data_IF_010232974128
#
_entry.id   IF_010232974128
#
_cell.length_a   1.000
_cell.length_b   1.000
_cell.length_c   1.000
_cell.angle_alpha   90.00
_cell.angle_beta   90.00
_cell.angle_gamma   90.00
#
_symmetry.space_group_name_H-M   'P 1'
#
loop_
_entity.id
_entity.type
_entity.pdbx_description
1 polymer ?
#
# COMPACT_ATOMS: atom_id res chain seq x y z
N UNK A 1 5.59 -0.46 39.72
CA UNK A 1 5.62 -1.13 38.77
C UNK A 1 4.84 -0.06 37.20
N UNK A 2 5.76 0.19 36.63
CA UNK A 2 5.03 1.22 35.34
C UNK A 2 4.89 -0.36 34.55
N UNK A 3 3.44 0.02 34.13
CA UNK A 3 2.77 -0.94 33.43
C UNK A 3 3.73 -0.78 31.51
N UNK A 4 3.78 -1.97 31.73
CA UNK A 4 4.36 -1.99 30.02
C UNK A 4 3.61 -2.25 29.25
N UNK A 5 3.39 -0.66 28.58
CA UNK A 5 2.84 -0.39 27.54
C UNK A 5 2.91 -0.98 26.30
N UNK A 6 1.86 -1.96 25.63
CA UNK A 6 1.65 -2.59 24.44
C UNK A 6 2.20 -1.62 23.29
N UNK A 7 3.26 -2.43 22.78
CA UNK A 7 3.45 -1.67 21.22
C UNK A 7 2.30 -1.83 20.53
N UNK A 8 2.08 -0.04 19.48
CA UNK A 8 1.39 0.12 18.80
C UNK A 8 1.52 -0.39 17.59
N UNK A 9 0.55 -1.00 16.88
CA UNK A 9 0.60 -0.98 15.24
C UNK A 9 -0.37 -0.26 14.92
N UNK A 10 0.23 0.30 13.69
CA UNK A 10 -0.67 0.73 12.54
C UNK A 10 -1.10 0.21 11.03
N UNK A 11 -2.38 -0.65 11.38
CA UNK A 11 -2.93 -1.21 10.61
C UNK A 11 -3.39 -0.18 9.04
N UNK A 12 -2.53 -0.84 8.10
CA UNK A 12 -3.02 0.53 6.79
C UNK A 12 -3.62 -0.21 5.87
N UNK A 13 -4.24 0.12 5.12
CA UNK A 13 -5.17 -0.19 4.05
C UNK A 13 -6.01 0.30 2.92
N UNK A 14 -6.73 -0.44 1.76
CA UNK A 14 -6.98 0.54 0.92
C UNK A 14 -6.26 1.10 0.37
N UNK A 15 -6.26 2.50 -0.01
CA UNK A 15 -4.76 2.76 -1.25
C UNK A 15 -5.90 3.11 -2.39
N UNK A 16 -4.99 3.52 -3.34
CA UNK A 16 -4.99 4.10 -5.01
C UNK A 16 -5.04 2.91 -6.08
N UNK A 17 -5.01 1.77 -5.58
CA UNK A 17 -4.99 0.75 -6.83
C UNK A 17 -6.33 -0.05 -6.97
N UNK A 18 -6.29 -0.64 -8.44
CA UNK A 18 -7.73 -1.56 -8.27
C UNK A 18 -8.13 -2.07 -7.67
N UNK A 19 -7.13 -2.56 -6.00
CA UNK A 19 -7.60 -3.89 -5.17
C UNK A 19 -7.77 -3.07 -3.90
N UNK A 20 -8.07 -2.02 -3.90
CA UNK A 20 -8.66 -1.21 -2.65
C UNK A 20 -9.47 -2.07 -2.46
N UNK A 21 -10.54 -2.50 -2.64
CA UNK A 21 -11.44 -3.53 -1.89
C UNK A 21 -11.18 -4.79 -1.10
N UNK A 22 -10.31 -5.30 -1.68
CA UNK A 22 -9.49 -6.87 -1.68
C UNK A 22 -8.71 -6.15 -0.27
N UNK A 23 -7.49 -4.65 -0.19
CA UNK A 23 -6.79 -4.44 0.75
C UNK A 23 -7.97 -4.24 2.02
N UNK A 24 -8.73 -3.63 1.85
CA UNK A 24 -10.25 -3.52 3.03
C UNK A 24 -10.41 -4.86 3.11
N UNK A 25 -10.66 -5.97 2.62
CA UNK A 25 -11.20 -7.26 3.03
C UNK A 25 -10.18 -8.04 4.10
N UNK A 26 -8.48 -7.90 3.57
CA UNK A 26 -7.44 -8.01 4.27
C UNK A 26 -7.45 -7.70 5.70
N UNK A 27 -7.68 -6.43 5.58
CA UNK A 27 -7.62 -5.79 7.28
C UNK A 27 -8.82 -6.07 7.64
N UNK A 28 -9.92 -6.40 7.24
CA UNK A 28 -11.07 -7.43 8.04
C UNK A 28 -10.52 -8.72 8.93
N UNK A 29 -9.77 -9.58 7.92
CA UNK A 29 -9.39 -10.73 8.56
C UNK A 29 -8.22 -10.25 9.22
N UNK A 30 -7.26 -9.76 9.48
CA UNK A 30 -6.37 -8.82 10.55
C UNK A 30 -6.76 -8.23 11.40
N UNK A 31 -7.43 -7.47 11.48
CA UNK A 31 -8.47 -6.75 12.65
C UNK A 31 -8.99 -7.72 13.18
N UNK A 32 -9.26 -8.74 12.85
CA UNK A 32 -10.38 -9.77 13.85
C UNK A 32 -9.26 -10.98 14.21
N UNK A 33 -7.78 -11.41 13.41
CA UNK A 33 -7.36 -12.31 13.91
C UNK A 33 -6.08 -11.95 14.75
N UNK A 34 -5.76 -10.06 15.16
CA UNK A 34 -4.95 -9.89 15.49
C UNK A 34 -4.93 -9.43 17.66
N UNK A 35 -3.79 -10.19 17.60
CA UNK A 35 -4.18 -10.34 19.66
C UNK A 35 -3.76 -9.01 20.11
N UNK A 36 -4.97 -8.51 20.50
CA UNK A 36 -5.30 -7.10 21.30
C UNK A 36 -4.58 -7.20 22.82
N UNK A 37 -4.23 -8.05 23.07
CA UNK A 37 -3.69 -8.20 24.64
C UNK A 37 -2.85 -8.19 24.63
N UNK A 38 -1.80 -8.42 22.90
CA UNK A 38 -0.07 -7.81 22.97
C UNK A 38 -0.10 -6.52 21.94
N UNK A 39 -1.12 -6.05 21.71
CA UNK A 39 -0.85 -5.40 20.76
C UNK A 39 -2.10 -3.96 20.88
N UNK A 40 -1.64 -2.86 20.74
CA UNK A 40 -2.50 -1.70 20.41
C UNK A 40 -2.69 -1.21 19.14
N UNK A 41 -3.56 -1.43 18.57
CA UNK A 41 -4.13 -1.15 16.89
C UNK A 41 -4.62 -0.07 17.15
N UNK A 42 -4.22 0.34 15.86
CA UNK A 42 -4.96 1.84 14.88
C UNK A 42 -5.14 1.11 14.06
N UNK A 43 -6.17 0.88 13.35
CA UNK A 43 -7.04 1.09 11.89
C UNK A 43 -6.65 1.95 11.16
N UNK A 44 -5.98 2.21 10.30
CA UNK A 44 -5.74 3.80 9.13
C UNK A 44 -5.74 2.91 7.66
N UNK A 45 -7.00 3.82 7.22
CA UNK A 45 -7.54 4.12 5.59
C UNK A 45 -7.14 4.47 5.06
N UNK A 46 -6.24 4.42 3.80
CA UNK A 46 -6.26 5.54 2.33
C UNK A 46 -6.97 5.45 1.40
N UNK A 47 -7.76 6.11 1.33
CA UNK A 47 -8.73 6.90 0.14
C UNK A 47 -7.97 6.55 -1.09
N UNK A 48 -9.10 6.06 -2.06
CA UNK A 48 -8.84 5.94 -3.12
C UNK A 48 -8.12 7.22 -3.84
N UNK A 49 -8.17 8.60 -3.31
CA UNK A 49 -7.78 9.70 -3.78
C UNK A 49 -6.10 9.66 -3.03
N UNK A 50 -6.00 8.43 -2.26
CA UNK A 50 -5.13 8.63 -1.74
C UNK A 50 -4.38 9.26 -0.12
N UNK A 51 -6.22 9.77 0.35
CA UNK A 51 -5.67 10.56 1.40
C UNK A 51 -6.15 9.33 3.18
N UNK A 52 -5.35 9.94 3.80
CA UNK A 52 -5.35 9.03 5.29
C UNK A 52 -6.52 9.47 6.24
N UNK A 53 -7.05 8.36 6.34
CA UNK A 53 -8.10 8.56 7.60
C UNK A 53 -8.26 7.83 8.45
N UNK A 54 -8.25 7.71 10.23
CA UNK A 54 -8.79 6.93 10.95
C UNK A 54 -10.06 6.25 10.88
N UNK A 55 -9.77 4.67 10.71
CA UNK A 55 -10.94 3.98 9.99
C UNK A 55 -11.43 3.29 11.93
N UNK A 56 -12.63 3.13 12.28
CA UNK A 56 -12.73 2.60 13.05
C UNK A 56 -12.85 0.92 13.37
N UNK A 57 -12.11 0.68 14.15
CA UNK A 57 -11.90 -0.66 14.87
C UNK A 57 -12.90 -1.54 14.33
N UNK A 58 -13.60 -2.13 13.54
CA UNK A 58 -14.94 -2.55 12.77
C UNK A 58 -14.71 -3.61 11.61
N UNK A 59 -14.28 -4.78 11.85
CA UNK A 59 -14.11 -5.41 11.09
C UNK A 59 -14.99 -5.78 10.01
N UNK A 60 -15.85 -5.79 10.71
CA UNK A 60 -17.28 -6.33 9.98
C UNK A 60 -17.62 -5.33 8.82
N UNK A 61 -17.38 -3.80 9.23
CA UNK A 61 -17.57 -3.02 8.30
C UNK A 61 -16.44 -2.78 6.82
N UNK A 62 -15.41 -3.89 7.13
CA UNK A 62 -14.64 -3.87 5.71
C UNK A 62 -14.84 -4.81 5.61
N UNK A 63 -15.75 -6.10 5.78
CA UNK A 63 -16.14 -7.02 5.18
C UNK A 63 -16.87 -6.64 3.59
N UNK A 64 -16.92 -8.27 2.64
CA UNK A 64 -17.67 -7.91 1.40
C UNK A 64 -18.95 -8.47 2.00
N UNK A 65 -19.52 -7.79 1.55
CA UNK A 65 -21.30 -7.58 1.91
C UNK A 65 -21.90 -7.48 -0.03
N UNK A 66 -22.78 -9.25 0.22
CA UNK A 66 -23.79 -8.80 -1.13
C UNK A 66 -22.61 -9.20 -2.75
N UNK A 67 -21.17 -9.30 -2.23
CA UNK A 67 -20.46 -9.77 -3.30
C UNK A 67 -19.67 -8.42 -3.53
N UNK A 68 -19.85 -7.13 -2.73
CA UNK A 68 -19.29 -5.49 -3.05
C UNK A 68 -18.35 -5.60 -2.16
N UNK A 69 -16.83 -5.27 -2.70
CA UNK A 69 -15.96 -4.71 -1.39
C UNK A 69 -16.32 -3.46 -0.92
N UNK A 70 -15.89 -3.40 0.71
CA UNK A 70 -16.11 -2.44 1.09
C UNK A 70 -14.93 -1.02 0.88
N UNK A 71 -15.13 0.00 0.59
CA UNK A 71 -14.12 1.11 0.69
C UNK A 71 -13.75 2.36 1.37
N UNK A 72 -13.01 2.33 1.85
CA UNK A 72 -12.05 3.50 2.60
C UNK A 72 -12.98 4.66 2.19
N UNK A 73 -13.47 5.56 3.04
CA UNK A 73 -14.17 7.16 2.40
C UNK A 73 -13.75 8.26 3.54
N UNK A 74 -13.39 9.46 3.08
CA UNK A 74 -12.97 10.16 3.98
C UNK A 74 -13.63 10.94 4.46
N UNK A 75 -13.96 11.60 5.76
CA UNK A 75 -14.66 12.97 5.89
C UNK A 75 -13.60 13.67 6.24
N UNK A 76 -14.24 14.81 7.40
CA UNK A 76 -13.63 16.17 7.78
C UNK A 76 -12.06 16.13 8.20
N UNK A 77 -11.97 14.86 8.54
CA UNK A 77 -10.29 14.71 8.96
C UNK A 77 -9.21 13.70 8.37
N UNK A 78 -8.16 14.28 8.32
CA UNK A 78 -6.75 13.72 7.54
C UNK A 78 -5.86 12.99 8.60
N UNK A 79 -5.49 11.95 8.59
CA UNK A 79 -4.26 11.87 9.78
C UNK A 79 -3.26 11.95 8.68
N UNK A 80 -1.87 12.28 9.10
CA UNK A 80 -0.49 12.38 8.98
C UNK A 80 0.65 11.95 9.59
N UNK A 81 1.53 11.14 8.89
CA UNK A 81 2.70 10.59 9.93
C UNK A 81 3.97 11.65 9.63
N UNK A 82 4.17 11.42 11.28
CA UNK A 82 5.48 12.81 11.26
C UNK A 82 6.67 12.39 10.70
N UNK A 83 7.66 13.26 9.65
CA UNK A 83 8.81 12.53 9.70
C UNK A 83 9.59 12.42 10.70
N UNK A 84 10.17 11.25 10.74
CA UNK A 84 11.58 11.30 11.66
C UNK A 84 11.40 10.87 12.96
N UNK A 85 9.98 11.04 13.62
CA UNK A 85 9.70 10.86 14.45
C UNK A 85 8.25 9.70 14.53
N UNK A 86 7.86 9.25 13.68
CA UNK A 86 6.73 8.48 13.53
C UNK A 86 5.51 8.56 14.59
N UNK A 87 5.58 9.70 14.43
CA UNK A 87 4.09 10.10 15.22
C UNK A 87 2.84 10.46 13.97
N UNK A 88 1.52 9.65 14.86
CA UNK A 88 0.50 10.33 14.01
C UNK A 88 -0.09 11.21 14.60
N UNK A 89 -0.81 12.10 13.51
CA UNK A 89 -1.46 13.36 14.08
C UNK A 89 -2.83 13.13 13.15
N UNK A 90 -4.00 13.41 13.72
CA UNK A 90 -4.93 13.76 13.30
C UNK A 90 -5.46 14.96 13.02
N UNK A 91 -5.73 15.79 11.51
CA UNK A 91 -5.88 17.04 11.62
C UNK A 91 -7.69 17.36 11.33
N UNK A 92 -8.19 18.02 11.79
CA UNK A 92 -9.66 18.06 11.61
C UNK A 92 -9.52 20.17 10.66
N UNK A 93 -10.70 19.56 9.74
CA UNK A 93 -10.71 20.43 8.54
C UNK A 93 -12.00 20.90 9.17
N UNK A 94 -12.36 22.40 9.07
CA UNK A 94 -13.65 23.15 8.49
C UNK A 94 -13.79 23.27 6.62
N UNK A 95 -15.00 23.04 6.43
CA UNK A 95 -15.52 22.88 5.17
C UNK A 95 -14.74 21.29 4.73
N UNK A 96 -14.56 21.37 3.15
CA UNK A 96 -14.17 20.01 2.64
C UNK A 96 -12.76 20.37 2.75
N UNK A 97 -12.31 19.39 2.63
CA UNK A 97 -10.47 19.50 3.08
C UNK A 97 -9.61 19.44 1.95
N UNK A 98 -10.43 19.29 0.73
CA UNK A 98 -9.94 19.09 -0.57
C UNK A 98 -10.42 20.94 -1.30
N UNK A 99 -11.15 21.22 -0.94
CA UNK A 99 -11.29 22.87 -1.21
C UNK A 99 -10.45 23.59 -0.39
N UNK A 100 -9.87 24.66 -1.44
CA UNK A 100 -8.82 25.82 -1.44
C UNK A 100 -8.94 26.68 -0.69
N UNK A 101 -10.78 26.76 0.20
CA UNK A 101 -10.74 27.76 1.13
C UNK A 101 -10.64 26.52 2.88
N UNK A 102 -10.72 25.55 2.60
CA UNK A 102 -10.32 24.39 3.87
C UNK A 102 -9.58 24.96 4.72
N UNK A 103 -9.59 24.64 6.11
CA UNK A 103 -8.83 25.39 7.06
C UNK A 103 -8.47 24.34 7.80
N UNK A 104 -7.28 23.98 8.50
CA UNK A 104 -7.24 23.00 9.78
C UNK A 104 -7.87 23.75 11.07
N UNK A 105 -8.85 23.29 11.74
CA UNK A 105 -9.19 24.13 12.99
C UNK A 105 -9.04 23.08 14.11
N UNK A 106 -8.17 22.08 13.99
CA UNK A 106 -8.12 21.27 15.34
C UNK A 106 -6.56 20.04 15.07
N UNK A 107 -6.18 20.07 15.87
CA UNK A 107 -4.49 19.34 15.28
C UNK A 107 -4.96 17.74 16.58
N UNK A 108 -4.89 16.80 16.75
CA UNK A 108 -5.10 15.65 17.50
C UNK A 108 -3.48 14.82 17.55
N UNK A 109 -2.60 14.78 18.46
CA UNK A 109 -1.75 13.99 18.88
C UNK A 109 -2.23 12.65 18.65
N UNK A 110 -2.16 11.79 18.13
CA UNK A 110 -2.20 10.02 18.51
C UNK A 110 -1.17 9.63 18.57
N UNK A 111 0.03 9.97 19.10
CA UNK A 111 0.93 9.28 19.82
C UNK A 111 1.80 8.45 18.76
N UNK A 112 2.94 7.78 18.71
CA UNK A 112 3.90 7.38 18.27
C UNK A 112 3.71 5.64 17.58
N UNK A 113 3.57 5.41 16.17
CA UNK A 113 3.75 4.30 16.28
C UNK A 113 5.02 3.24 16.12
N UNK A 114 4.95 2.30 17.08
CA UNK A 114 5.88 1.47 17.08
C UNK A 114 6.41 0.18 15.64
N UNK A 115 5.12 0.14 15.29
CA UNK A 115 5.71 -1.12 13.75
C UNK A 115 4.34 -0.43 13.14
N UNK A 116 4.05 -0.13 11.47
CA UNK A 116 3.27 -0.04 10.64
C UNK A 116 3.13 -2.06 10.14
N UNK A 117 1.64 -2.29 9.87
CA UNK A 117 1.32 -3.00 9.12
C UNK A 117 0.88 -2.86 7.93
N UNK A 118 1.53 -2.48 7.02
CA UNK A 118 0.46 -2.51 5.66
C UNK A 118 -0.21 -3.47 4.47
N UNK A 119 -1.51 -3.32 4.12
CA UNK A 119 -2.55 -4.30 3.98
C UNK A 119 -2.51 -3.78 2.23
N UNK A 120 -1.86 -2.93 1.74
CA UNK A 120 -1.86 -2.37 0.82
C UNK A 120 -1.28 -3.70 -0.74
N UNK A 121 -2.16 -3.21 -1.30
CA UNK A 121 -2.12 -3.95 -2.92
C UNK A 121 -1.54 -2.94 -4.36
N UNK A 122 -0.62 -3.88 -4.80
CA UNK A 122 -0.46 -3.10 -6.01
C UNK A 122 0.28 -1.39 -6.31
N UNK A 123 -0.21 -0.79 -6.72
CA UNK A 123 0.82 0.41 -7.09
C UNK A 123 0.38 1.40 -5.85
N UNK A 124 1.77 2.31 -5.54
CA UNK A 124 1.78 2.98 -4.14
C UNK A 124 1.63 1.65 -2.96
N UNK A 125 1.66 0.68 -2.76
CA UNK A 125 1.80 -0.22 -2.05
C UNK A 125 2.94 -1.44 -1.71
N UNK A 126 2.63 -1.88 -3.08
CA UNK A 126 3.86 -3.10 -3.25
C UNK A 126 5.19 -2.30 -3.67
N UNK A 127 5.11 -1.37 -4.75
CA UNK A 127 6.38 -1.05 -5.49
C UNK A 127 7.72 -0.04 -4.79
N UNK A 128 7.67 0.25 -3.51
CA UNK A 128 8.65 0.67 -2.65
C UNK A 128 7.93 2.19 -2.34
N UNK A 129 7.18 3.26 -2.89
CA UNK A 129 6.67 3.79 -2.47
C UNK A 129 6.27 4.16 -1.07
N UNK A 130 5.45 3.53 -0.55
CA UNK A 130 4.69 3.27 1.04
C UNK A 130 5.88 3.16 2.10
N UNK A 131 6.80 2.47 1.55
CA UNK A 131 7.92 1.69 2.11
C UNK A 131 9.23 3.46 2.26
N UNK A 132 9.51 3.54 1.22
CA UNK A 132 9.98 4.78 1.55
C UNK A 132 9.28 5.89 2.29
N UNK A 133 8.16 6.23 2.51
CA UNK A 133 7.28 7.37 3.15
C UNK A 133 8.01 6.42 4.68
N UNK A 134 7.12 5.42 5.08
CA UNK A 134 8.04 4.78 6.46
C UNK A 134 9.42 5.02 6.53
N UNK A 135 10.37 4.64 5.86
CA UNK A 135 11.40 4.95 5.90
C UNK A 135 11.83 6.03 6.73
N UNK A 136 11.40 7.21 5.39
CA UNK A 136 11.38 8.41 5.86
C UNK A 136 10.93 9.43 7.22
N UNK A 137 9.70 8.32 7.67
CA UNK A 137 9.24 8.29 8.93
C UNK A 137 9.86 7.58 10.50
N UNK A 138 10.83 7.13 9.60
CA UNK A 138 11.84 6.42 10.85
C UNK A 138 10.73 5.08 12.05
N UNK A 139 9.73 4.81 11.05
CA UNK A 139 8.80 3.91 11.73
C UNK A 139 9.17 2.04 11.07
N UNK A 140 9.51 1.51 11.40
CA UNK A 140 9.69 0.48 11.26
C UNK A 140 8.34 -0.48 10.73
N UNK A 141 8.45 -1.40 9.80
CA UNK A 141 7.15 -1.78 9.16
C UNK A 141 7.17 -3.63 8.40
N UNK A 142 6.01 -4.05 8.60
CA UNK A 142 6.15 -5.29 8.09
C UNK A 142 6.13 -5.50 6.28
N UNK A 143 7.10 -6.44 6.02
CA UNK A 143 7.23 -6.69 4.66
C UNK A 143 9.09 -5.99 3.97
N UNK A 144 8.71 -6.14 2.91
CA UNK A 144 10.07 -5.90 1.98
C UNK A 144 10.70 -4.20 1.97
N UNK A 145 11.93 -4.17 2.41
CA UNK A 145 12.35 -2.82 2.16
C UNK A 145 12.02 -2.01 0.97
N UNK A 146 12.48 -1.19 0.32
CA UNK A 146 12.42 0.02 -1.02
C UNK A 146 12.36 -1.08 -2.10
N UNK A 147 14.06 -0.71 -2.46
CA UNK A 147 14.38 -1.45 -3.75
C UNK A 147 13.93 -2.49 -3.84
N UNK A 148 13.60 -3.68 -2.85
CA UNK A 148 13.03 -4.96 -3.15
C UNK A 148 11.55 -5.06 -3.66
N UNK A 149 10.84 -3.78 -2.97
CA UNK A 149 9.30 -3.76 -3.04
C UNK A 149 9.11 -3.52 -5.01
N UNK A 150 10.34 -2.46 -5.34
CA UNK A 150 10.24 -1.87 -6.31
C UNK A 150 10.23 -2.47 -7.79
N UNK A 151 11.83 -3.65 -7.29
CA UNK A 151 12.06 -4.19 -8.26
C UNK A 151 11.30 -5.40 -7.71
N UNK A 152 10.93 -6.08 -7.44
CA UNK A 152 9.53 -6.95 -7.91
C UNK A 152 8.21 -6.95 -8.50
N UNK A 153 7.85 -5.10 -8.39
CA UNK A 153 6.66 -4.70 -8.98
C UNK A 153 7.21 -4.56 -10.52
N UNK A 154 8.08 -4.52 -10.84
CA UNK A 154 8.44 -4.95 -11.93
C UNK A 154 8.95 -6.10 -12.63
N UNK A 155 8.24 -6.53 -13.58
CA UNK A 155 8.16 -8.16 -14.06
C UNK A 155 9.47 -8.00 -14.54
N UNK A 156 10.05 -7.26 -15.54
CA UNK A 156 11.03 -7.22 -15.91
C UNK A 156 12.31 -7.30 -15.61
N UNK A 157 12.29 -6.00 -14.39
CA UNK A 157 13.35 -6.12 -13.48
C UNK A 157 13.16 -7.09 -12.58
N UNK A 158 12.40 -7.82 -12.21
CA UNK A 158 12.53 -9.00 -11.22
C UNK A 158 13.32 -10.45 -11.85
N UNK A 159 12.71 -10.20 -13.48
CA UNK A 159 13.64 -11.61 -13.81
C UNK A 159 14.71 -11.49 -14.42
N UNK A 160 15.08 -10.23 -14.54
CA UNK A 160 16.53 -10.19 -15.09
C UNK A 160 17.41 -10.02 -13.82
N UNK A 161 17.21 -9.81 -12.19
CA UNK A 161 17.90 -9.92 -11.01
C UNK A 161 18.06 -11.20 -10.49
N UNK A 162 16.93 -12.26 -10.90
CA UNK A 162 16.64 -13.12 -10.45
C UNK A 162 17.66 -14.61 -11.99
N UNK A 163 17.64 -13.93 -12.96
CA UNK A 163 18.57 -14.58 -13.54
C UNK A 163 20.08 -14.19 -13.44
N UNK A 164 19.97 -13.14 -13.42
CA UNK A 164 21.64 -12.95 -12.62
C UNK A 164 22.18 -13.13 -11.55
N UNK A 165 21.34 -13.89 -10.88
CA UNK A 165 21.81 -14.06 -9.64
C UNK A 165 21.77 -16.18 -9.84
N UNK A 166 21.62 -16.21 -11.16
CA UNK A 166 21.63 -17.79 -11.40
C UNK A 166 20.35 -18.63 -10.89
N UNK A 167 19.29 -18.04 -10.37
CA UNK A 167 18.34 -18.75 -10.34
C UNK A 167 17.00 -18.28 -11.68
N UNK A 168 16.01 -19.92 -12.29
CA UNK A 168 15.80 -20.08 -13.33
C UNK A 168 14.51 -19.16 -13.07
N UNK A 169 14.37 -18.69 -14.39
CA UNK A 169 12.93 -17.88 -14.60
C UNK A 169 12.29 -18.07 -15.64
N UNK A 170 11.15 -18.03 -16.06
CA UNK A 170 10.45 -18.47 -17.05
C UNK A 170 10.99 -17.15 -18.59
N UNK A 171 11.02 -17.24 -19.62
CA UNK A 171 11.71 -16.89 -20.77
C UNK A 171 10.66 -15.37 -20.90
N UNK A 172 11.09 -14.76 -21.31
CA UNK A 172 10.00 -13.42 -21.16
C UNK A 172 10.57 -12.73 -22.14
N UNK A 173 10.18 -11.68 -22.70
CA UNK A 173 10.42 -10.55 -23.82
C UNK A 173 9.61 -9.11 -22.87
N UNK A 174 10.91 -7.93 -23.28
CA UNK A 174 10.13 -6.80 -23.06
C UNK A 174 9.61 -5.98 -24.06
N UNK A 175 8.31 -5.33 -23.92
CA UNK A 175 8.18 -4.58 -25.33
C UNK A 175 8.00 -3.23 -24.54
N UNK A 176 8.53 -2.12 -24.83
CA UNK A 176 8.19 -1.01 -24.46
C UNK A 176 6.91 -0.13 -25.85
N UNK A 177 6.66 0.43 -24.73
CA UNK A 177 5.65 1.41 -26.33
C UNK A 177 6.25 2.16 -27.23
N UNK A 178 7.61 2.55 -27.02
CA UNK A 178 8.34 3.56 -28.19
C UNK A 178 8.99 2.17 -29.01
N UNK A 179 9.38 0.88 -28.48
CA UNK A 179 9.54 -0.15 -29.23
C UNK A 179 8.65 -0.80 -29.85
N UNK A 180 7.04 -0.73 -29.83
CA UNK A 180 6.25 -1.62 -30.68
C UNK A 180 5.46 0.02 -31.56
N UNK A 181 5.56 1.29 -31.11
CA UNK A 181 5.26 2.33 -32.57
C UNK A 181 5.72 2.53 -33.56
N UNK A 182 8.12 2.06 -32.68
CA UNK A 182 8.57 2.18 -34.02
C UNK A 182 8.85 1.17 -35.14
N UNK A 183 8.10 -0.16 -34.56
CA UNK A 183 8.13 -1.67 -35.30
C UNK A 183 7.41 -2.74 -34.39
N UNK A 184 6.17 -2.48 -34.77
CA UNK A 184 5.66 -3.47 -34.19
C UNK A 184 5.83 -4.41 -34.86
N UNK A 185 6.09 -5.03 -35.84
CA UNK A 185 6.44 -6.41 -36.59
C UNK A 185 7.78 -7.04 -36.15
N UNK A 186 8.65 -6.33 -35.79
CA UNK A 186 9.65 -6.98 -35.22
C UNK A 186 9.49 -7.30 -33.70
N UNK A 187 8.62 -6.53 -32.85
CA UNK A 187 8.14 -6.72 -31.83
C UNK A 187 7.89 -8.33 -31.64
N UNK A 188 6.82 -8.41 -32.54
CA UNK A 188 6.08 -9.77 -32.44
C UNK A 188 7.02 -10.60 -33.28
N UNK A 189 7.90 -10.54 -34.02
CA UNK A 189 9.19 -11.60 -34.18
C UNK A 189 9.77 -12.17 -33.00
N UNK A 190 9.90 -10.47 -32.15
CA UNK A 190 10.67 -11.60 -30.60
C UNK A 190 9.88 -12.26 -29.98
N UNK A 191 8.69 -11.93 -29.95
CA UNK A 191 7.55 -12.61 -29.19
C UNK A 191 7.06 -14.27 -29.32
N UNK A 192 6.63 -14.22 -30.75
CA UNK A 192 7.07 -15.26 -31.36
C UNK A 192 7.82 -16.52 -31.21
N UNK A 193 9.40 -16.28 -30.80
CA UNK A 193 10.59 -16.59 -30.35
C UNK A 193 10.35 -17.58 -29.47
N UNK A 194 8.94 -16.68 -28.30
CA UNK A 194 9.36 -17.41 -26.81
C UNK A 194 7.93 -18.55 -27.04
N UNK A 195 7.71 -18.83 -27.87
CA UNK A 195 6.47 -20.27 -28.36
C UNK A 195 5.02 -19.56 -27.88
N UNK A 196 4.11 -19.96 -28.37
CA UNK A 196 2.59 -19.79 -27.86
C UNK A 196 1.93 -20.99 -27.14
N UNK A 197 1.30 -20.21 -26.20
CA UNK A 197 0.63 -19.22 -25.53
C UNK A 197 1.58 -18.71 -24.73
N UNK A 198 1.18 -17.15 -24.99
CA UNK A 198 1.97 -16.04 -24.33
C UNK A 198 1.25 -15.01 -23.25
N UNK A 199 1.65 -15.05 -22.08
CA UNK A 199 0.77 -14.09 -21.18
C UNK A 199 1.31 -13.06 -21.09
N UNK A 200 1.24 -11.35 -21.34
CA UNK A 200 1.35 -10.23 -21.76
C UNK A 200 1.09 -9.73 -20.75
N UNK A 201 1.93 -8.95 -19.19
CA UNK A 201 1.72 -8.26 -18.41
C UNK A 201 2.38 -7.26 -18.31
N UNK A 202 1.69 -5.75 -17.90
CA UNK A 202 2.07 -4.29 -18.12
C UNK A 202 3.16 -4.41 -16.63
N UNK A 203 4.27 -3.72 -16.84
CA UNK A 203 5.45 -3.63 -16.19
C UNK A 203 5.59 -2.19 -15.63
#
# INVERSE_FOLDING_TARGET
MTAISRPRVLIVFGGRSSEHEISCSTAAGILTAIDRTKWDVIPLGITRDGQWVRVADDPSALEFKDGKGQSVTAGSTRVALTPGEGNLVELTYEGDPDAPESRVVGVEDLGHVDIVFPLLHGPYGEDGTIQGLFEMAGVRYVGCGVTSSAVSMDKHLTKTVLAAAGIDVGHWELVTARQWEADASACMDRIERLGFPVFVKPC
#
